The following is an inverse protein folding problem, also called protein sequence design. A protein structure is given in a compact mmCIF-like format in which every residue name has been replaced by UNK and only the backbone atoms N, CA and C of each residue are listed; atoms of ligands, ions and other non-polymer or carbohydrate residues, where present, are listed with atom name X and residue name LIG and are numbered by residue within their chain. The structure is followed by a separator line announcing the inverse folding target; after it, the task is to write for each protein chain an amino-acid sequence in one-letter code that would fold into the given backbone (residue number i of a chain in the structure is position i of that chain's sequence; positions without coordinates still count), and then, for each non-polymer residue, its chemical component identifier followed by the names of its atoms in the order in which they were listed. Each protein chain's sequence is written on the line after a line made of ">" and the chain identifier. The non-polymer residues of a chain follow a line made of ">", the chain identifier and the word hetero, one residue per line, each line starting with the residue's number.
data_IF_451574109616
#
_entry.id   IF_451574109616
#
_cell.length_a   1.000
_cell.length_b   1.000
_cell.length_c   1.000
_cell.angle_alpha   90.00
_cell.angle_beta   90.00
_cell.angle_gamma   90.00
#
_symmetry.space_group_name_H-M   'P 1'
#
loop_
_entity.id
_entity.type
_entity.pdbx_description
1 polymer ?
#
# COMPACT_ATOMS: atom_id res chain seq x y z
N UNK A 1 -6.08 6.61 -22.32
CA UNK A 1 -6.23 7.62 -22.70
C UNK A 1 -7.77 8.03 -23.49
N UNK A 2 -7.78 6.86 -25.17
CA UNK A 2 -9.02 6.56 -25.56
C UNK A 2 -10.35 5.91 -24.70
N UNK A 3 -9.64 4.97 -23.83
CA UNK A 3 -10.96 4.08 -22.73
C UNK A 3 -11.91 5.06 -22.28
N UNK A 4 -10.56 6.57 -21.57
CA UNK A 4 -11.75 7.22 -20.89
C UNK A 4 -12.25 8.22 -21.45
N UNK A 5 -11.76 8.52 -23.01
CA UNK A 5 -12.54 9.14 -23.61
C UNK A 5 -14.19 8.79 -24.15
N UNK A 6 -13.89 7.45 -24.57
CA UNK A 6 -14.74 6.64 -24.67
C UNK A 6 -16.15 6.46 -23.64
N UNK A 7 -16.07 6.25 -22.54
CA UNK A 7 -16.59 6.30 -21.29
C UNK A 7 -16.57 4.60 -21.31
N UNK A 8 -15.71 3.74 -21.37
CA UNK A 8 -15.51 1.94 -21.76
C UNK A 8 -14.88 2.30 -20.61
N UNK A 9 -14.37 2.79 -19.71
CA UNK A 9 -13.86 2.73 -17.63
C UNK A 9 -14.64 1.44 -17.35
N UNK A 10 -13.88 0.11 -17.37
CA UNK A 10 -14.67 -1.33 -16.53
C UNK A 10 -14.73 -0.84 -14.94
N UNK A 11 -14.84 -1.45 -14.28
CA UNK A 11 -14.60 -1.56 -13.09
C UNK A 11 -13.41 -2.30 -12.88
N UNK A 12 -13.19 -3.72 -13.95
CA UNK A 12 -12.23 -4.76 -13.92
C UNK A 12 -11.05 -4.32 -14.48
N UNK A 13 -11.32 -3.27 -15.39
CA UNK A 13 -10.06 -2.34 -15.79
C UNK A 13 -9.05 -1.57 -14.96
N UNK A 14 -9.71 -0.83 -14.34
CA UNK A 14 -9.16 -0.18 -13.01
C UNK A 14 -8.60 -0.80 -11.77
N UNK A 15 -9.09 -2.65 -11.42
CA UNK A 15 -8.64 -3.12 -11.14
C UNK A 15 -6.98 -3.76 -11.65
N UNK A 16 -7.09 -3.82 -12.52
CA UNK A 16 -6.01 -4.68 -13.11
C UNK A 16 -5.13 -3.87 -13.95
N UNK A 17 -5.18 -2.46 -13.89
CA UNK A 17 -3.88 -1.17 -14.43
C UNK A 17 -3.16 -1.58 -13.39
N UNK A 18 -2.92 -1.43 -12.13
CA UNK A 18 -2.06 -1.46 -10.72
C UNK A 18 -1.51 -2.82 -10.65
N UNK A 19 -2.21 -3.86 -11.17
CA UNK A 19 -1.44 -5.17 -11.47
C UNK A 19 -0.62 -5.20 -12.64
N UNK A 20 -0.74 -4.57 -13.68
CA UNK A 20 -0.52 -4.77 -14.77
C UNK A 20 0.66 -4.27 -15.18
N UNK A 21 0.83 -2.80 -14.05
CA UNK A 21 1.96 -2.15 -14.04
C UNK A 21 3.24 -2.70 -13.33
N UNK A 22 3.20 -3.25 -11.90
CA UNK A 22 3.51 -3.80 -11.52
C UNK A 22 4.63 -5.39 -12.16
N UNK A 23 3.86 -5.66 -12.66
CA UNK A 23 4.12 -7.20 -13.58
C UNK A 23 5.21 -6.79 -14.85
N UNK A 24 4.90 -5.72 -15.45
CA UNK A 24 5.60 -4.93 -16.20
C UNK A 24 6.98 -4.76 -15.57
N UNK A 25 6.79 -4.18 -14.90
CA UNK A 25 8.32 -3.76 -14.19
C UNK A 25 8.76 -4.51 -13.26
N UNK A 26 8.28 -5.52 -12.57
CA UNK A 26 8.87 -6.81 -12.34
C UNK A 26 9.53 -7.60 -13.26
N UNK A 27 9.04 -7.90 -14.49
CA UNK A 27 9.11 -8.82 -15.48
C UNK A 27 10.59 -8.13 -16.32
N UNK A 28 10.25 -6.70 -16.27
CA UNK A 28 11.54 -5.99 -16.77
C UNK A 28 12.78 -6.15 -15.73
N UNK A 29 13.04 -5.71 -14.54
CA UNK A 29 13.89 -6.22 -13.33
C UNK A 29 14.47 -7.60 -13.62
N UNK A 30 13.50 -8.66 -13.31
CA UNK A 30 13.72 -10.40 -13.77
C UNK A 30 14.41 -10.15 -14.68
N UNK A 31 14.19 -9.74 -15.55
CA UNK A 31 14.68 -9.50 -17.46
C UNK A 31 16.40 -9.33 -17.65
N UNK A 32 16.41 -8.31 -16.11
CA UNK A 32 17.89 -7.73 -16.45
C UNK A 32 19.05 -9.00 -15.47
N UNK A 33 17.98 -8.76 -14.73
CA UNK A 33 18.95 -10.58 -13.68
C UNK A 33 19.10 -11.51 -14.50
N UNK A 34 18.52 -12.11 -15.48
CA UNK A 34 18.71 -13.09 -16.20
C UNK A 34 19.75 -12.74 -17.01
N UNK A 35 20.22 -11.30 -17.70
CA UNK A 35 21.16 -10.86 -18.74
C UNK A 35 22.63 -10.47 -17.76
N UNK A 36 22.38 -10.95 -16.20
CA UNK A 36 23.65 -10.34 -15.77
C UNK A 36 23.90 -9.05 -15.50
N UNK A 37 22.35 -8.07 -15.62
CA UNK A 37 23.35 -6.86 -15.36
C UNK A 37 22.78 -6.05 -14.08
N UNK A 38 21.27 -6.83 -13.16
CA UNK A 38 21.28 -6.33 -12.37
C UNK A 38 21.62 -7.89 -11.10
N UNK A 39 21.85 -7.33 -9.92
CA UNK A 39 22.04 -8.14 -8.57
C UNK A 39 20.76 -8.84 -8.33
N UNK A 40 20.50 -10.22 -8.60
CA UNK A 40 19.18 -10.62 -8.15
C UNK A 40 18.61 -10.09 -6.33
N UNK A 41 19.53 -10.07 -5.64
CA UNK A 41 19.20 -9.43 -4.24
C UNK A 41 18.59 -8.08 -4.09
N UNK A 42 18.90 -7.40 -4.95
CA UNK A 42 18.39 -5.87 -4.75
C UNK A 42 17.26 -6.04 -5.83
N UNK A 43 16.62 -6.98 -6.92
CA UNK A 43 15.65 -6.68 -7.44
C UNK A 43 14.44 -7.71 -6.64
N UNK A 44 14.95 -8.54 -5.80
CA UNK A 44 13.95 -9.16 -4.76
C UNK A 44 13.32 -8.21 -4.01
N UNK A 45 14.40 -7.36 -3.42
CA UNK A 45 13.98 -6.75 -2.17
C UNK A 45 12.75 -5.58 -2.90
N UNK A 46 13.09 -4.94 -4.37
CA UNK A 46 12.23 -4.11 -4.82
C UNK A 46 11.06 -4.51 -4.90
N UNK A 47 11.03 -5.55 -6.09
CA UNK A 47 9.69 -6.35 -6.25
C UNK A 47 8.76 -6.97 -5.13
N UNK A 48 9.79 -7.33 -3.73
CA UNK A 48 9.24 -7.94 -2.48
C UNK A 48 8.40 -6.51 -1.77
N UNK A 49 8.72 -5.03 -1.89
CA UNK A 49 8.78 -4.19 -1.12
C UNK A 49 7.66 -3.64 -2.00
N UNK A 50 6.89 -3.88 -3.29
CA UNK A 50 6.06 -3.75 -3.94
C UNK A 50 4.31 -3.67 -3.99
N UNK A 51 4.68 -5.49 -3.37
CA UNK A 51 3.83 -6.46 -2.82
C UNK A 51 3.09 -6.37 -2.00
N UNK A 52 4.15 -6.37 -0.75
CA UNK A 52 4.12 -5.91 0.85
C UNK A 52 3.66 -4.67 0.68
N UNK A 53 4.15 -3.61 0.17
CA UNK A 53 3.30 -2.01 0.54
C UNK A 53 1.51 -2.15 -0.06
N UNK A 54 1.48 -3.07 -1.13
CA UNK A 54 0.14 -3.07 -2.19
C UNK A 54 -0.34 -3.76 -0.82
N UNK A 55 -0.32 -4.80 -0.27
CA UNK A 55 -0.70 -6.01 0.62
C UNK A 55 -1.13 -5.19 1.91
N UNK A 56 -0.36 -4.48 2.36
CA UNK A 56 -0.93 -3.60 3.72
C UNK A 56 -1.65 -2.28 3.38
N UNK A 57 -1.95 -1.71 1.65
CA UNK A 57 -2.84 -1.29 1.95
C UNK A 57 -4.08 -1.61 1.77
N UNK A 58 -4.21 -2.91 1.30
CA UNK A 58 -5.14 -3.75 0.97
C UNK A 58 -5.64 -3.78 2.32
N UNK A 59 -5.27 -4.24 3.11
CA UNK A 59 -5.46 -5.18 4.28
C UNK A 59 -6.30 -3.42 5.02
N UNK A 60 -5.54 -2.17 5.22
CA UNK A 60 -5.88 -1.11 5.59
C UNK A 60 -7.23 -0.70 5.22
N UNK A 61 -7.35 -0.69 3.58
CA UNK A 61 -8.39 -0.16 2.95
C UNK A 61 -10.00 -1.11 3.85
N UNK A 62 -9.51 -2.29 3.95
CA UNK A 62 -10.61 -3.50 4.80
C UNK A 62 -10.84 -3.24 6.00
N UNK A 63 -10.17 -2.42 6.73
CA UNK A 63 -10.34 -2.22 8.06
C UNK A 63 -11.08 -0.82 7.88
N UNK A 64 -11.28 -0.18 6.78
CA UNK A 64 -11.80 1.07 6.71
C UNK A 64 -10.82 2.60 6.95
N UNK A 65 -9.37 2.30 7.10
CA UNK A 65 -8.54 3.61 7.20
C UNK A 65 -7.98 2.99 5.49
N UNK A 66 -7.23 4.74 5.28
CA UNK A 66 -6.19 4.86 4.05
C UNK A 66 -5.20 4.98 4.55
N UNK A 67 -4.11 4.62 4.06
CA UNK A 67 -2.82 4.93 4.44
C UNK A 67 -2.13 5.88 3.05
N UNK A 68 -2.11 7.04 2.92
CA UNK A 68 -1.56 8.06 2.59
C UNK A 68 -0.72 7.13 1.63
N UNK A 69 -0.53 7.80 0.13
CA UNK A 69 1.01 7.50 -0.62
C UNK A 69 1.76 9.07 -0.07
N UNK A 70 3.04 8.66 0.86
CA UNK A 70 3.89 9.55 0.50
C UNK A 70 4.24 10.36 -0.42
N UNK A 71 4.65 11.06 -0.84
CA UNK A 71 5.89 12.15 -1.64
C UNK A 71 6.68 11.19 -2.39
N UNK A 72 6.89 10.35 -1.58
CA UNK A 72 8.18 9.56 -2.16
C UNK A 72 8.11 8.69 -2.92
N UNK A 73 6.58 8.01 -2.81
CA UNK A 73 6.17 7.30 -3.42
C UNK A 73 6.38 7.47 -5.04
N UNK A 74 5.84 8.63 -5.21
CA UNK A 74 5.73 8.95 -7.10
C UNK A 74 7.43 8.88 -6.86
N UNK A 75 8.58 9.57 -6.76
CA UNK A 75 9.56 9.72 -7.18
C UNK A 75 10.23 8.05 -7.31
N UNK A 76 9.87 7.46 -6.66
CA UNK A 76 10.39 5.87 -6.85
C UNK A 76 10.48 5.42 -7.99
N UNK A 77 9.21 5.32 -8.24
CA UNK A 77 8.41 4.97 -9.63
C UNK A 77 9.30 5.23 -10.76
N UNK A 78 9.20 7.05 -10.32
CA UNK A 78 10.13 7.54 -11.78
C UNK A 78 11.18 6.66 -11.51
N UNK A 79 12.16 7.48 -10.45
CA UNK A 79 13.90 6.25 -10.65
C UNK A 79 13.95 5.19 -10.74
N UNK A 80 12.40 4.17 -10.32
CA UNK A 80 13.29 2.79 -11.12
C UNK A 80 13.15 2.68 -12.42
N UNK A 81 11.93 3.17 -13.49
CA UNK A 81 12.09 3.33 -14.40
C UNK A 81 12.92 3.57 -14.99
N UNK A 82 13.61 4.78 -14.72
CA UNK A 82 15.34 5.40 -15.07
C UNK A 82 16.28 4.74 -14.91
N UNK A 83 16.66 3.74 -13.44
CA UNK A 83 16.73 2.50 -13.57
C UNK A 83 17.14 1.43 -14.40
N UNK A 84 15.95 1.26 -14.66
CA UNK A 84 15.64 0.26 -15.66
C UNK A 84 15.79 0.60 -16.86
N UNK A 85 15.97 1.87 -17.64
CA UNK A 85 16.14 2.36 -18.88
C UNK A 85 17.76 2.47 -19.33
N UNK A 86 18.48 2.49 -17.92
CA UNK A 86 20.15 2.75 -18.10
C UNK A 86 20.57 1.33 -17.79
N UNK A 87 20.16 0.52 -17.41
CA UNK A 87 20.53 -0.97 -17.12
C UNK A 87 20.04 -1.74 -18.47
N UNK A 88 19.40 -1.30 -19.50
CA UNK A 88 19.14 -2.07 -20.87
C UNK A 88 20.17 -1.53 -21.47
N UNK A 89 20.18 0.24 -21.39
CA UNK A 89 21.45 0.85 -22.97
C UNK A 89 22.66 0.42 -21.79
N UNK A 90 23.08 0.30 -21.05
CA UNK A 90 24.41 -0.03 -20.48
C UNK A 90 24.47 -1.89 -21.27
N UNK A 91 23.47 -2.77 -20.95
CA UNK A 91 23.41 -3.69 -21.95
C UNK A 91 23.72 -3.94 -23.43
N UNK A 92 22.88 -2.58 -24.17
CA UNK A 92 23.49 -2.60 -25.70
C UNK A 92 24.59 -1.78 -25.60
N UNK A 93 25.08 -0.92 -25.39
CA UNK A 93 26.75 -0.26 -25.15
C UNK A 93 27.60 -0.37 -23.62
N UNK A 94 28.13 -1.83 -23.57
CA UNK A 94 29.10 -2.29 -22.54
C UNK A 94 29.94 -1.02 -22.59
N UNK A 95 30.80 -0.94 -23.11
CA UNK A 95 31.88 0.37 -23.33
C UNK A 95 31.55 1.92 -22.23
N UNK A 96 30.31 1.70 -22.03
CA UNK A 96 29.52 2.72 -21.42
C UNK A 96 30.24 3.22 -20.23
N UNK A 97 29.50 4.06 -19.24
CA UNK A 97 29.13 4.30 -18.02
C UNK A 97 27.93 3.39 -17.30
N UNK A 98 26.85 3.66 -18.60
CA UNK A 98 25.31 3.04 -17.88
C UNK A 98 25.24 2.32 -17.12
N UNK A 99 26.07 0.93 -17.39
CA UNK A 99 25.90 -0.22 -16.45
C UNK A 99 26.57 0.21 -14.71
N UNK A 100 27.63 0.81 -14.61
CA UNK A 100 27.59 1.65 -13.51
C UNK A 100 27.10 2.68 -12.71
N UNK A 101 25.82 3.38 -13.53
CA UNK A 101 24.97 4.27 -13.30
C UNK A 101 23.79 3.58 -12.96
N UNK A 102 23.55 2.59 -13.91
CA UNK A 102 22.79 1.62 -13.90
C UNK A 102 22.37 1.33 -12.34
N UNK A 103 23.52 0.76 -11.65
CA UNK A 103 23.80 -0.30 -10.49
C UNK A 103 23.63 0.66 -9.10
N UNK A 104 24.61 2.08 -9.85
CA UNK A 104 24.25 2.69 -8.30
C UNK A 104 23.13 3.08 -8.35
N UNK A 105 21.95 3.76 -9.31
CA UNK A 105 20.85 4.22 -9.45
C UNK A 105 20.18 3.02 -8.49
N UNK A 106 19.92 1.64 -9.12
CA UNK A 106 19.35 0.48 -8.29
C UNK A 106 19.61 0.11 -6.64
N UNK A 107 20.93 0.58 -6.44
CA UNK A 107 21.08 0.66 -4.90
C UNK A 107 20.62 1.74 -4.19
N UNK A 108 20.36 2.91 -5.12
CA UNK A 108 19.62 3.67 -4.31
C UNK A 108 18.50 3.48 -4.40
N UNK A 109 17.56 3.12 -5.34
CA UNK A 109 16.35 2.35 -5.28
C UNK A 109 15.91 1.07 -4.14
N UNK A 110 16.97 1.11 -4.13
CA UNK A 110 16.99 -0.34 -3.02
C UNK A 110 16.81 0.45 -1.49
N UNK A 111 17.61 1.28 -1.03
CA UNK A 111 17.97 1.97 0.05
C UNK A 111 16.47 2.93 0.37
N UNK A 112 16.08 3.44 -0.80
CA UNK A 112 14.40 4.05 -0.43
C UNK A 112 13.12 3.22 -0.35
N UNK A 113 13.44 2.32 -1.46
CA UNK A 113 12.66 0.77 -0.66
C UNK A 113 12.84 0.31 0.68
N UNK A 114 13.98 -0.07 1.39
CA UNK A 114 13.79 -0.12 2.30
C UNK A 114 13.20 0.39 3.38
N UNK A 115 13.75 1.87 3.51
CA UNK A 115 12.93 3.30 4.24
C UNK A 115 11.59 3.27 4.21
N UNK A 116 11.35 2.89 2.55
CA UNK A 116 9.50 3.56 2.60
C UNK A 116 9.32 1.59 3.35
N UNK A 117 8.78 0.90 3.23
CA UNK A 117 8.60 -0.37 2.90
C UNK A 117 9.10 -0.23 5.47
N UNK A 118 9.52 0.00 5.70
CA UNK A 118 9.72 0.69 7.44
C UNK A 118 8.67 1.50 7.79
N UNK A 119 8.63 2.77 7.23
CA UNK A 119 7.40 4.26 7.12
C UNK A 119 6.26 3.35 7.25
N UNK A 120 6.18 2.72 6.12
CA UNK A 120 4.80 2.32 5.82
C UNK A 120 4.09 1.02 6.79
N UNK A 121 4.79 0.23 7.65
CA UNK A 121 5.22 -0.79 8.43
C UNK A 121 4.56 -0.22 9.90
N UNK A 122 5.25 1.30 10.21
CA UNK A 122 5.34 1.43 11.29
C UNK A 122 3.80 2.48 10.88
N UNK A 123 3.58 3.50 9.85
CA UNK A 123 2.07 3.80 10.29
C UNK A 123 1.12 2.85 10.09
N UNK A 124 1.63 1.70 9.79
CA UNK A 124 -0.19 0.61 9.50
C UNK A 124 -0.47 0.21 10.83
N UNK A 125 0.93 -0.14 11.90
CA UNK A 125 0.60 -0.49 13.20
C UNK A 125 0.19 0.55 13.81
N UNK A 126 0.83 1.56 13.97
CA UNK A 126 0.15 3.06 14.82
C UNK A 126 -1.19 3.12 14.41
N UNK A 127 -1.99 2.74 13.10
CA UNK A 127 -3.36 2.93 13.00
C UNK A 127 -4.38 1.60 13.38
N UNK A 128 -3.57 0.56 13.54
CA UNK A 128 -4.63 -0.49 13.86
C UNK A 128 -4.56 -0.36 15.13
N UNK A 129 -3.48 -0.24 15.93
CA UNK A 129 -3.53 0.43 17.46
C UNK A 129 -4.50 1.71 17.46
N UNK A 130 -4.55 2.63 17.31
CA UNK A 130 -5.59 3.16 17.16
C UNK A 130 -7.07 2.83 17.49
N UNK A 131 -7.58 1.99 15.98
CA UNK A 131 -8.62 0.97 15.96
C UNK A 131 -8.96 0.58 16.50
N UNK A 132 -8.20 -0.37 17.12
CA UNK A 132 -8.25 -1.92 18.32
C UNK A 132 -8.70 -1.09 19.08
N UNK A 133 -8.28 0.01 19.74
CA UNK A 133 -8.20 0.72 21.07
C UNK A 133 -9.71 1.48 20.93
N UNK A 134 -10.01 2.60 19.99
CA UNK A 134 -11.38 2.64 19.99
C UNK A 134 -12.78 1.90 19.51
N UNK A 135 -12.68 0.28 19.21
CA UNK A 135 -13.61 -0.50 19.03
C UNK A 135 -13.49 -0.77 20.81
N UNK A 136 -12.42 -0.82 21.66
CA UNK A 136 -13.04 -1.27 22.85
C UNK A 136 -13.09 -0.20 23.71
N UNK A 137 -12.90 0.71 23.69
CA UNK A 137 -13.74 1.93 24.07
C UNK A 137 -15.43 2.01 23.89
N UNK A 138 -15.36 1.42 22.68
CA UNK A 138 -16.78 1.86 22.18
C UNK A 138 -17.80 0.61 22.71
N UNK A 139 -17.07 -0.70 22.70
CA UNK A 139 -17.96 -1.66 22.92
C UNK A 139 -17.93 -1.48 24.61
N UNK A 140 -17.00 -1.32 25.64
CA UNK A 140 -16.87 -0.99 27.14
C UNK A 140 -18.47 -0.23 27.42
N UNK A 141 -18.65 0.76 26.29
CA UNK A 141 -19.54 2.00 26.38
C UNK A 141 -20.98 1.76 25.79
N UNK A 142 -20.94 0.34 25.10
CA UNK A 142 -22.83 0.11 24.41
C UNK A 142 -23.32 -0.43 26.17
N UNK A 143 -22.82 -1.57 26.61
CA UNK A 143 -23.59 -2.27 27.50
C UNK A 143 -24.42 -1.40 28.61
N UNK A 144 -23.51 0.04 29.13
CA UNK A 144 -23.67 1.10 29.81
C UNK A 144 -24.74 1.58 29.47
N UNK A 145 -25.13 2.20 27.91
CA UNK A 145 -26.21 3.07 27.27
C UNK A 145 -27.18 2.07 27.34
N UNK A 146 -26.92 0.70 27.12
CA UNK A 146 -28.34 -0.10 27.09
C UNK A 146 -28.82 -0.65 28.54
N UNK A 147 -28.01 -0.85 29.76
CA UNK A 147 -28.84 -1.10 30.85
C UNK A 147 -28.96 0.83 31.44
N UNK A 148 -28.45 1.43 31.04
CA UNK A 148 -29.26 2.84 31.79
C UNK A 148 -30.65 2.95 31.19
N UNK A 149 -30.46 2.87 29.32
CA UNK A 149 -32.10 2.61 28.76
C UNK A 149 -33.26 2.06 29.78
N UNK A 150 -32.95 0.32 29.62
CA UNK A 150 -33.61 -0.41 30.21
C UNK A 150 -34.34 0.11 31.62
N UNK A 151 -33.42 0.76 32.53
CA UNK A 151 -33.82 1.12 33.88
C UNK A 151 -34.68 2.69 33.77
N UNK A 152 -34.70 3.46 32.55
CA UNK A 152 -35.18 4.67 32.65
C UNK A 152 -36.55 3.99 32.16
N UNK A 153 -36.79 3.03 31.18
CA UNK A 153 -37.98 2.73 30.16
C UNK A 153 -38.70 1.66 31.59
N UNK A 154 -38.31 0.80 32.65
CA UNK A 154 -38.73 0.32 33.89
C UNK A 154 -39.49 1.16 34.73
N UNK A 155 -38.67 1.98 35.18
CA UNK A 155 -39.04 3.14 35.78
C UNK A 155 -40.47 3.71 35.84
N UNK A 156 -40.25 4.53 33.84
CA UNK A 156 -41.72 5.02 33.31
C UNK A 156 -42.99 3.95 33.70
N UNK A 157 -42.69 2.66 33.39
CA UNK A 157 -43.62 1.68 33.40
C UNK A 157 -44.61 1.83 35.04
N UNK A 158 -43.32 1.21 35.67
CA UNK A 158 -43.58 1.81 37.58
C UNK A 158 -44.61 2.91 37.54
N UNK A 159 -44.13 3.96 37.02
CA UNK A 159 -44.75 5.40 37.79
C UNK A 159 -46.13 5.35 37.10
N UNK A 160 -46.01 5.10 35.48
CA UNK A 160 -47.70 4.57 35.24
C UNK A 160 -48.66 3.45 35.88
N UNK A 161 -48.27 2.70 36.05
CA UNK A 161 -48.98 1.45 36.72
C UNK A 161 -49.47 1.89 38.26
N UNK A 162 -49.04 3.21 39.01
CA UNK A 162 -49.50 3.67 40.14
C UNK A 162 -50.39 4.62 40.24
N UNK A 163 -50.85 5.22 38.76
CA UNK A 163 -51.42 5.94 38.25
C UNK A 163 -53.02 5.91 38.35
N UNK A 164 -53.45 4.17 38.32
CA UNK A 164 -54.63 3.75 37.78
C UNK A 164 -54.69 2.95 39.65
#
# INVERSE_FOLDING_TARGET
>A
YLARKRHQVTTLGKLLDPIADKLLISSALVSLVALGVAPAWMVVIVIGREFAVTGLRSIAAAEGFTIDASKLGKSKMVGQVFCVGCLIFGKLYPETIFVSVGNALLSVVVVLAIVSMIQYFRRFWSQIDETIKSREKLAHRRPVRILRKNRKDLGELINTGKAS
#
